data_IF_614588252838
#
_entry.id   IF_614588252838
#
_cell.length_a   1.000
_cell.length_b   1.000
_cell.length_c   1.000
_cell.angle_alpha   90.00
_cell.angle_beta   90.00
_cell.angle_gamma   90.00
#
_symmetry.space_group_name_H-M   'P 1'
#
loop_
_entity.id
_entity.type
_entity.pdbx_description
1 polymer ?
#
# COMPACT_ATOMS: atom_id res chain seq x y z
N UNK A 1 -4.43 -28.28 -5.35
CA UNK A 1 -3.30 -27.31 -4.09
C UNK A 1 -2.66 -26.37 -5.14
N UNK A 2 -2.48 -26.56 -6.89
CA UNK A 2 -2.06 -25.49 -7.27
C UNK A 2 -2.63 -24.12 -7.86
N UNK A 3 -3.74 -24.49 -8.01
CA UNK A 3 -4.63 -23.33 -8.65
C UNK A 3 -5.04 -22.42 -6.94
N UNK A 4 -4.72 -22.90 -5.93
CA UNK A 4 -5.33 -22.24 -4.66
C UNK A 4 -3.96 -21.72 -4.54
N UNK A 5 -2.64 -21.73 -4.62
CA UNK A 5 -1.42 -20.99 -4.85
C UNK A 5 -1.41 -20.15 -5.58
N UNK A 6 -1.49 -20.49 -6.94
CA UNK A 6 -1.93 -19.15 -7.97
C UNK A 6 -3.06 -18.07 -7.64
N UNK A 7 -4.54 -18.68 -6.72
CA UNK A 7 -5.31 -18.18 -6.06
C UNK A 7 -4.53 -17.03 -4.87
N UNK A 8 -3.86 -17.96 -4.07
CA UNK A 8 -3.33 -16.46 -3.30
C UNK A 8 -1.92 -15.31 -3.96
N UNK A 9 -1.53 -16.01 -4.92
CA UNK A 9 -0.43 -15.00 -5.38
C UNK A 9 -1.02 -13.81 -6.62
N UNK A 10 -2.42 -14.09 -7.02
CA UNK A 10 -3.02 -13.01 -7.30
C UNK A 10 -3.68 -12.09 -6.59
N UNK A 11 -4.24 -12.81 -5.38
CA UNK A 11 -4.14 -11.67 -4.31
C UNK A 11 -3.32 -10.94 -3.63
N UNK A 12 -2.29 -11.41 -3.48
CA UNK A 12 -1.10 -11.09 -2.80
C UNK A 12 -0.39 -9.92 -3.65
N UNK A 13 -0.38 -10.12 -4.88
CA UNK A 13 0.16 -9.28 -6.18
C UNK A 13 -1.06 -7.81 -5.83
N UNK A 14 -2.82 -8.15 -6.24
CA UNK A 14 -3.57 -7.25 -5.69
C UNK A 14 -3.42 -6.23 -4.68
N UNK A 15 -2.79 -7.27 -3.64
CA UNK A 15 -2.61 -6.36 -2.63
C UNK A 15 -1.34 -5.29 -2.59
N UNK A 16 -0.11 -6.02 -3.28
CA UNK A 16 0.57 -4.79 -3.15
C UNK A 16 0.43 -3.65 -3.85
N UNK A 17 0.09 -3.89 -4.78
CA UNK A 17 -0.39 -2.72 -5.94
C UNK A 17 -1.38 -1.84 -5.15
N UNK A 18 -2.41 -2.25 -4.66
CA UNK A 18 -3.21 -0.82 -3.75
C UNK A 18 -2.23 -0.51 -2.64
N UNK A 19 -1.43 -1.11 -1.88
CA UNK A 19 -0.73 -0.56 -1.27
C UNK A 19 0.49 0.51 -1.53
N UNK A 20 0.71 0.36 -2.61
CA UNK A 20 1.84 1.40 -3.61
C UNK A 20 1.13 2.45 -4.18
N UNK A 21 0.03 2.31 -4.64
CA UNK A 21 -1.28 3.09 -4.45
C UNK A 21 -1.35 3.94 -3.84
N UNK A 22 -1.68 3.62 -2.41
CA UNK A 22 -1.57 4.83 -1.51
C UNK A 22 -0.64 5.10 -0.82
N UNK A 23 0.75 4.76 -0.90
CA UNK A 23 1.86 5.10 -0.30
C UNK A 23 1.93 6.71 -1.63
N UNK A 24 2.08 6.28 -2.80
CA UNK A 24 2.10 7.58 -3.69
C UNK A 24 0.58 8.57 -3.67
N UNK A 25 -0.52 7.90 -2.84
CA UNK A 25 -0.97 8.88 -2.82
C UNK A 25 -1.15 10.25 -1.34
N UNK A 26 -0.67 8.71 -0.45
CA UNK A 26 -0.25 9.97 1.06
C UNK A 26 1.22 11.08 0.37
N UNK A 27 2.10 10.16 -0.35
CA UNK A 27 3.11 11.42 -0.58
C UNK A 27 2.48 12.69 -1.59
N UNK A 28 1.31 12.60 -2.34
CA UNK A 28 0.58 13.43 -3.42
C UNK A 28 0.17 14.19 -2.33
N UNK A 29 -0.45 13.89 -1.01
CA UNK A 29 -1.12 14.64 0.14
C UNK A 29 -0.10 15.39 0.68
N UNK A 30 0.93 14.97 0.80
CA UNK A 30 2.03 15.49 1.92
C UNK A 30 2.73 16.55 0.99
N UNK A 31 3.06 16.70 0.39
CA UNK A 31 3.62 17.91 -1.02
C UNK A 31 2.42 18.53 -1.17
N UNK A 32 1.13 18.63 -1.07
CA UNK A 32 0.08 19.52 -1.26
C UNK A 32 0.06 20.24 0.00
N UNK A 33 -0.08 19.45 1.15
CA UNK A 33 -0.04 20.06 2.18
C UNK A 33 1.45 20.99 2.79
N UNK A 34 2.31 20.68 2.10
CA UNK A 34 3.55 21.80 2.39
C UNK A 34 3.54 22.81 1.66
N UNK A 35 2.72 22.40 0.45
CA UNK A 35 2.95 23.60 -0.92
C UNK A 35 1.67 24.88 -0.71
N UNK A 36 0.74 24.09 0.14
CA UNK A 36 -0.26 25.06 1.25
C UNK A 36 -0.04 25.57 2.25
N UNK A 37 0.88 25.05 3.05
CA UNK A 37 1.80 25.39 4.47
C UNK A 37 2.68 26.68 3.68
N UNK A 38 3.03 26.81 2.81
CA UNK A 38 4.03 27.31 2.33
C UNK A 38 3.15 28.84 1.70
N UNK A 39 1.95 28.45 1.26
CA UNK A 39 1.10 29.74 0.75
C UNK A 39 0.33 30.59 2.00
N UNK A 40 0.23 29.65 3.03
CA UNK A 40 0.05 30.67 4.21
C UNK A 40 1.07 31.01 4.82
N UNK A 41 2.38 30.73 4.81
CA UNK A 41 3.28 31.62 5.66
C UNK A 41 3.47 32.65 4.40
N UNK A 42 3.48 32.44 3.01
CA UNK A 42 3.82 34.15 2.35
C UNK A 42 2.40 35.13 2.57
N UNK A 43 1.25 34.51 2.69
CA UNK A 43 0.37 35.18 2.68
C UNK A 43 0.24 35.90 4.46
N UNK A 44 0.84 35.26 5.22
CA UNK A 44 1.25 36.46 6.49
C UNK A 44 2.34 37.35 6.47
N UNK A 45 3.47 37.04 5.99
CA UNK A 45 4.48 37.65 5.77
C UNK A 45 4.13 38.80 4.78
N UNK A 46 3.09 38.66 3.67
CA UNK A 46 2.80 39.91 3.34
C UNK A 46 1.89 40.82 3.82
N UNK A 47 1.29 40.18 5.04
CA UNK A 47 0.45 40.91 5.52
C UNK A 47 0.98 41.52 6.97
N UNK A 48 2.33 41.33 6.90
CA UNK A 48 2.90 41.90 7.95
C UNK A 48 4.02 43.35 7.38
N UNK A 49 4.10 42.97 6.16
CA UNK A 49 4.69 44.19 5.41
C UNK A 49 4.08 45.04 5.26
N UNK A 50 2.89 44.98 4.88
CA UNK A 50 1.34 45.97 4.69
C UNK A 50 0.64 46.55 5.67
N UNK A 51 0.90 46.70 6.80
CA UNK A 51 0.05 47.08 7.74
C UNK A 51 0.02 48.70 7.77
N UNK A 52 0.10 49.01 6.93
CA UNK A 52 -0.43 50.96 6.41
C UNK A 52 -1.65 50.90 5.34
N UNK A 53 -2.67 50.35 5.86
CA UNK A 53 -3.93 50.97 4.65
C UNK A 53 -4.96 49.92 4.28
N UNK A 54 -6.20 50.32 4.09
CA UNK A 54 -6.92 49.56 3.44
C UNK A 54 -7.76 48.21 4.45
N UNK A 55 -8.96 48.53 4.55
CA UNK A 55 -9.51 47.39 5.21
C UNK A 55 -10.04 46.43 4.92
N UNK A 56 -10.39 46.64 3.43
CA UNK A 56 -11.20 45.76 2.33
C UNK A 56 -9.67 44.91 2.16
N UNK A 57 -8.67 45.51 1.83
CA UNK A 57 -6.97 44.42 1.73
C UNK A 57 -7.40 43.04 2.92
N UNK A 58 -7.60 43.95 4.27
CA UNK A 58 -7.55 42.78 5.07
C UNK A 58 -8.86 41.62 5.27
N UNK A 59 -9.45 42.55 4.95
CA UNK A 59 -10.53 40.86 4.71
C UNK A 59 -10.85 40.53 3.34
N UNK A 60 -9.67 40.85 2.46
CA UNK A 60 -9.79 39.74 1.31
C UNK A 60 -8.54 38.71 1.80
N UNK A 61 -7.45 38.65 2.30
CA UNK A 61 -6.61 38.47 3.08
C UNK A 61 -7.43 37.20 4.20
N UNK A 62 -7.90 37.55 4.69
CA UNK A 62 -8.87 37.01 5.81
C UNK A 62 -9.68 35.90 5.13
N UNK A 63 -9.95 36.51 3.87
CA UNK A 63 -11.11 35.23 3.32
C UNK A 63 -10.02 33.96 2.03
N UNK A 64 -8.80 34.70 1.85
CA UNK A 64 -7.76 33.85 1.65
C UNK A 64 -7.45 32.97 2.46
N UNK A 65 -6.77 33.19 3.77
CA UNK A 65 -6.40 32.38 4.98
C UNK A 65 -7.43 31.55 5.54
N UNK A 66 -8.82 31.81 5.51
CA UNK A 66 -9.96 30.94 6.34
C UNK A 66 -9.89 29.68 4.89
N UNK A 67 -10.13 29.91 3.77
CA UNK A 67 -9.60 28.79 2.47
C UNK A 67 -8.64 28.04 3.00
N UNK A 68 -7.41 28.72 2.84
CA UNK A 68 -6.04 27.98 2.76
C UNK A 68 -6.31 26.62 3.95
N UNK A 69 -6.57 27.21 5.08
CA UNK A 69 -7.09 26.82 6.63
C UNK A 69 -7.75 25.47 6.35
N UNK A 70 -9.47 25.60 5.74
CA UNK A 70 -10.53 24.74 5.54
C UNK A 70 -9.31 24.06 4.36
N UNK A 71 -8.78 24.20 3.37
CA UNK A 71 -8.17 23.13 2.57
C UNK A 71 -6.96 22.22 3.23
N UNK A 72 -6.35 22.64 4.35
CA UNK A 72 -5.47 22.50 5.20
C UNK A 72 -6.07 21.15 6.03
N UNK A 73 -6.93 21.52 6.56
CA UNK A 73 -7.78 20.79 7.57
C UNK A 73 -8.56 19.72 6.49
N UNK A 74 -8.66 19.73 5.60
CA UNK A 74 -9.47 18.68 4.53
C UNK A 74 -8.30 17.36 4.24
N UNK A 75 -6.71 18.55 3.65
CA UNK A 75 -6.07 17.40 3.42
C UNK A 75 -5.55 16.23 4.96
N UNK A 76 -5.60 17.34 6.16
CA UNK A 76 -4.77 16.37 7.15
C UNK A 76 -6.01 15.33 7.53
N UNK A 77 -7.37 14.98 7.27
CA UNK A 77 -8.05 14.98 7.54
C UNK A 77 -8.11 13.37 6.49
N UNK A 78 -7.98 13.83 5.11
CA UNK A 78 -7.34 12.74 4.31
C UNK A 78 -6.23 11.84 4.37
N UNK A 79 -4.93 12.38 4.75
CA UNK A 79 -3.76 11.94 5.54
C UNK A 79 -4.18 10.83 6.19
N UNK A 80 -4.94 11.47 7.52
CA UNK A 80 -5.40 10.25 8.45
C UNK A 80 -6.01 9.21 7.94
N UNK A 81 -6.59 9.21 6.92
CA UNK A 81 -7.44 8.60 6.55
C UNK A 81 -6.83 7.31 5.54
N UNK A 82 -5.83 7.94 5.07
CA UNK A 82 -5.02 6.99 4.09
C UNK A 82 -3.93 6.21 4.79
N UNK A 83 -3.65 7.09 5.51
CA UNK A 83 -2.67 6.26 6.90
C UNK A 83 -2.97 5.19 7.42
N UNK A 84 -3.79 5.46 7.67
CA UNK A 84 -4.88 4.00 8.67
C UNK A 84 -5.49 3.44 7.84
N UNK A 85 -5.74 3.28 6.15
CA UNK A 85 -5.84 2.38 5.00
C UNK A 85 -4.70 2.02 5.04
N UNK A 86 -3.53 2.46 4.83
CA UNK A 86 -2.23 2.20 4.60
C UNK A 86 -2.31 0.73 5.60
N UNK A 87 -2.06 0.78 6.87
CA UNK A 87 -1.58 -0.01 7.61
C UNK A 87 -2.40 -1.09 7.57
N UNK A 88 -4.04 -0.57 7.27
CA UNK A 88 -4.81 -1.91 7.26
C UNK A 88 -4.16 -2.73 5.74
N UNK A 89 -4.16 -2.41 5.21
CA UNK A 89 -3.77 -3.07 3.56
C UNK A 89 -1.84 -3.42 4.20
N UNK A 90 -0.83 -3.21 4.72
CA UNK A 90 -0.05 -3.52 4.95
C UNK A 90 -0.05 -5.04 5.87
N UNK A 91 -1.27 -4.76 6.56
CA UNK A 91 -1.01 -5.90 7.96
C UNK A 91 -2.28 -7.09 6.93
N UNK A 92 -2.99 -6.80 5.67
CA UNK A 92 -3.42 -7.76 4.88
C UNK A 92 -2.53 -8.42 3.95
N UNK A 93 -1.20 -8.03 3.76
CA UNK A 93 -0.44 -7.94 2.71
C UNK A 93 0.30 -9.04 3.55
N UNK A 94 1.21 -8.54 4.54
CA UNK A 94 1.48 -9.35 5.63
C UNK A 94 0.92 -11.30 5.73
N UNK A 95 -0.78 -11.06 6.09
CA UNK A 95 -1.29 -12.08 6.26
C UNK A 95 -1.34 -13.13 5.43
N UNK A 96 -1.50 -12.34 3.82
CA UNK A 96 -1.26 -12.75 2.81
C UNK A 96 -0.28 -14.00 2.12
N UNK A 97 0.92 -12.88 2.28
CA UNK A 97 2.33 -13.64 2.37
C UNK A 97 2.53 -14.90 3.24
N UNK A 98 2.14 -14.90 4.42
CA UNK A 98 2.47 -15.99 5.28
C UNK A 98 1.31 -16.85 4.72
N UNK A 99 0.10 -16.40 4.42
CA UNK A 99 -0.47 -17.84 3.75
C UNK A 99 -0.27 -18.49 2.71
N UNK A 100 0.42 -17.97 1.58
CA UNK A 100 1.31 -18.04 0.43
C UNK A 100 1.93 -18.73 1.05
N UNK A 101 3.29 -18.46 1.72
CA UNK A 101 4.84 -19.48 2.24
C UNK A 101 3.99 -20.75 2.93
N UNK A 102 2.84 -20.72 3.71
CA UNK A 102 2.68 -22.26 3.98
C UNK A 102 1.92 -23.01 3.01
N UNK A 103 1.08 -22.67 2.37
CA UNK A 103 0.61 -23.80 0.71
C UNK A 103 2.05 -23.92 0.27
N UNK A 104 2.73 -22.96 -0.34
CA UNK A 104 3.94 -23.16 -0.85
C UNK A 104 4.69 -24.67 -0.40
N UNK A 105 4.78 -24.64 0.74
CA UNK A 105 5.65 -25.38 1.71
C UNK A 105 5.22 -26.77 1.76
N UNK A 106 3.14 -26.77 1.99
CA UNK A 106 2.55 -27.68 1.24
C UNK A 106 2.57 -28.72 0.18
N UNK A 107 2.59 -27.54 -0.50
CA UNK A 107 2.93 -27.58 -2.57
C UNK A 107 3.99 -28.92 -2.64
N UNK A 108 4.64 -28.22 -2.25
CA UNK A 108 6.43 -28.56 -2.49
C UNK A 108 6.72 -29.63 -1.78
N UNK A 109 6.12 -30.23 -0.59
CA UNK A 109 6.26 -31.30 0.01
C UNK A 109 5.38 -32.29 -0.72
N UNK A 110 3.83 -32.14 -1.15
CA UNK A 110 3.22 -33.19 -2.19
C UNK A 110 4.39 -33.32 -3.11
N UNK A 111 4.40 -32.44 -3.86
CA UNK A 111 5.12 -33.11 -5.50
C UNK A 111 6.41 -33.47 -5.21
N UNK A 112 7.23 -33.52 -4.02
CA UNK A 112 8.43 -34.10 -3.46
C UNK A 112 7.98 -35.63 -3.09
N UNK A 113 6.75 -35.95 -2.39
CA UNK A 113 6.31 -37.40 -2.04
C UNK A 113 5.70 -38.20 -3.31
N UNK A 114 5.25 -37.10 -4.38
CA UNK A 114 5.32 -37.67 -5.38
C UNK A 114 6.17 -38.44 -6.30
N UNK A 115 7.19 -37.57 -6.61
CA UNK A 115 8.17 -37.66 -7.62
C UNK A 115 9.20 -38.69 -6.58
N UNK A 116 9.07 -39.21 -5.27
CA UNK A 116 9.61 -40.40 -4.48
C UNK A 116 8.96 -41.30 -4.69
N UNK A 117 7.49 -41.60 -5.26
CA UNK A 117 6.52 -42.62 -5.10
C UNK A 117 7.17 -42.95 -6.51
N UNK A 118 7.01 -42.09 -7.69
CA UNK A 118 7.63 -42.16 -8.63
C UNK A 118 8.86 -43.11 -9.56
N UNK A 119 10.02 -42.20 -8.43
CA UNK A 119 11.08 -43.71 -8.37
C UNK A 119 11.46 -44.71 -7.73
N UNK A 120 10.45 -44.79 -6.65
CA UNK A 120 10.35 -46.21 -5.90
C UNK A 120 9.58 -46.78 -6.67
N UNK A 121 8.82 -47.05 -7.80
CA UNK A 121 7.83 -47.52 -8.84
C UNK A 121 8.48 -47.79 -10.29
N UNK A 122 9.57 -46.90 -10.56
CA UNK A 122 10.68 -46.88 -11.35
C UNK A 122 11.71 -48.01 -10.78
N UNK A 123 12.51 -47.69 -10.33
CA UNK A 123 13.16 -49.06 -9.03
C UNK A 123 12.80 -50.51 -8.91
N UNK A 124 11.21 -50.39 -8.23
CA UNK A 124 10.52 -51.54 -7.92
C UNK A 124 10.17 -52.24 -9.22
N UNK A 125 9.65 -51.21 -10.34
CA UNK A 125 9.49 -52.42 -11.65
C UNK A 125 10.50 -52.54 -12.17
N UNK A 126 11.66 -52.12 -12.40
CA UNK A 126 12.74 -52.21 -13.08
C UNK A 126 13.06 -53.62 -11.93
N UNK A 127 12.79 -53.89 -10.93
CA UNK A 127 13.02 -55.48 -10.13
C UNK A 127 12.29 -56.74 -10.16
N UNK A 128 10.97 -56.29 -10.50
CA UNK A 128 10.05 -56.88 -10.95
C UNK A 128 10.56 -57.06 -12.23
N UNK A 129 10.97 -56.79 -13.42
CA UNK A 129 11.06 -56.95 -15.29
C UNK A 129 12.27 -58.06 -14.83
N UNK A 130 12.96 -58.45 -13.56
CA UNK A 130 14.81 -58.39 -13.65
C UNK A 130 14.54 -59.99 -12.98
N UNK A 131 13.40 -60.33 -12.10
CA UNK A 131 12.92 -61.68 -12.00
C UNK A 131 12.56 -62.81 -12.99
N UNK A 132 12.95 -64.00 -13.35
CA UNK A 132 12.94 -65.03 -14.38
C UNK A 132 11.58 -65.75 -13.46
#
# INVERSE_FOLDING_TARGET
MSDRLKSLERIEQAQSWRHRMLEARLFELQRREAELERQQHELMASVNEYIGGYGQFVELLAAKSRRLEEQLAHIRQNKLRFAARLQEETRRLKLFGRLRARVETVVRREEEAKDLDRLIDLIGGKQAARLP
#
